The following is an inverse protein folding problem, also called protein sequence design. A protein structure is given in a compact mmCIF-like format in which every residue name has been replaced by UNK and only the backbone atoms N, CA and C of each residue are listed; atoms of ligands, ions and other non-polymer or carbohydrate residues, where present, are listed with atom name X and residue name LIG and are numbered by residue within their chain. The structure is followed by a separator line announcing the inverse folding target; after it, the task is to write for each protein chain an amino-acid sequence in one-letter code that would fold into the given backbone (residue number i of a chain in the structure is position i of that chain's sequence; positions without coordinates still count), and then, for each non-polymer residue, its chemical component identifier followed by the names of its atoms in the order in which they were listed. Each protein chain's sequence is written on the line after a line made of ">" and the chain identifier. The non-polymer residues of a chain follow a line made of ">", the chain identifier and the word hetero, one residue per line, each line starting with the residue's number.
data_IF_753054334219
#
_entry.id   IF_753054334219
#
_cell.length_a   1.000
_cell.length_b   1.000
_cell.length_c   1.000
_cell.angle_alpha   90.00
_cell.angle_beta   90.00
_cell.angle_gamma   90.00
#
_symmetry.space_group_name_H-M   'P 1'
#
loop_
_entity.id
_entity.type
_entity.pdbx_description
1 polymer ?
#
# COMPACT_ATOMS: atom_id res chain seq x y z
N UNK A 1 36.58 -3.08 27.95
CA UNK A 1 35.02 -3.15 27.41
C UNK A 1 35.89 -4.09 26.14
N UNK A 2 35.48 -5.29 26.25
CA UNK A 2 35.67 -6.15 24.97
C UNK A 2 34.71 -6.05 23.54
N UNK A 3 35.29 -5.75 22.50
CA UNK A 3 34.53 -5.89 21.29
C UNK A 3 34.37 -7.51 20.95
N UNK A 4 32.65 -7.46 20.77
CA UNK A 4 31.95 -8.91 20.97
C UNK A 4 32.14 -9.21 18.87
N UNK A 5 32.54 -9.56 18.18
CA UNK A 5 32.31 -10.81 17.33
C UNK A 5 31.26 -11.50 16.84
N UNK A 6 30.39 -11.38 16.03
CA UNK A 6 29.60 -12.44 15.89
C UNK A 6 29.42 -13.03 14.44
N UNK A 7 29.54 -14.09 14.42
CA UNK A 7 29.45 -14.91 12.90
C UNK A 7 28.50 -15.03 12.67
N UNK A 8 27.75 -14.36 11.19
CA UNK A 8 26.70 -14.43 10.50
C UNK A 8 27.10 -15.94 9.81
N UNK A 9 26.39 -17.13 9.86
CA UNK A 9 26.48 -18.62 9.82
C UNK A 9 25.61 -18.46 7.80
N UNK A 10 26.13 -18.45 6.73
CA UNK A 10 25.31 -18.38 5.69
C UNK A 10 25.05 -19.80 5.53
N UNK A 11 24.09 -20.39 5.53
CA UNK A 11 23.52 -21.44 4.84
C UNK A 11 23.12 -21.51 3.34
N UNK A 12 23.69 -22.31 2.40
CA UNK A 12 23.06 -22.27 0.84
C UNK A 12 21.47 -22.48 0.78
N UNK A 13 21.19 -22.02 0.24
CA UNK A 13 19.45 -22.06 -0.86
C UNK A 13 19.77 -23.11 -2.12
N UNK A 14 19.90 -24.19 -2.04
CA UNK A 14 19.85 -25.22 -2.93
C UNK A 14 18.90 -25.08 -4.44
N UNK A 15 20.03 -23.96 -5.14
CA UNK A 15 19.20 -24.31 -6.58
C UNK A 15 19.31 -25.67 -6.96
N UNK A 16 18.34 -26.15 -7.81
CA UNK A 16 17.99 -27.48 -8.57
C UNK A 16 18.69 -26.96 -9.87
N UNK A 17 19.71 -28.22 -9.85
CA UNK A 17 20.88 -27.83 -11.24
C UNK A 17 20.73 -27.88 -12.82
N UNK A 18 20.54 -27.17 -13.18
CA UNK A 18 20.59 -27.50 -14.91
C UNK A 18 21.69 -28.08 -15.21
N UNK A 19 21.71 -29.07 -15.04
CA UNK A 19 23.69 -29.82 -15.29
C UNK A 19 23.37 -30.17 -16.97
N UNK A 20 24.17 -29.06 -17.96
CA UNK A 20 24.88 -29.15 -18.93
C UNK A 20 25.75 -30.25 -19.02
N UNK A 21 25.43 -30.98 -19.57
CA UNK A 21 26.32 -32.08 -19.91
C UNK A 21 27.36 -31.20 -21.16
N UNK A 22 28.08 -30.98 -20.81
CA UNK A 22 29.22 -30.43 -21.97
C UNK A 22 29.61 -31.84 -22.87
N UNK A 23 29.13 -32.88 -23.53
CA UNK A 23 29.61 -33.69 -24.10
C UNK A 23 31.28 -33.64 -24.57
N UNK A 24 32.18 -33.81 -23.84
CA UNK A 24 33.70 -33.79 -24.22
C UNK A 24 33.85 -35.07 -25.23
N UNK A 25 33.50 -34.29 -27.04
CA UNK A 25 34.11 -34.69 -27.65
C UNK A 25 35.21 -34.72 -27.93
N UNK A 26 36.04 -35.59 -28.04
CA UNK A 26 37.41 -36.24 -27.84
C UNK A 26 38.06 -36.15 -29.71
N UNK A 27 37.74 -35.20 -30.38
CA UNK A 27 38.34 -35.18 -31.87
C UNK A 27 38.47 -34.03 -32.03
N UNK A 28 40.04 -33.98 -32.54
CA UNK A 28 40.53 -32.10 -33.07
C UNK A 28 39.35 -31.67 -33.98
N UNK A 29 38.68 -30.57 -33.29
CA UNK A 29 37.44 -29.76 -34.04
C UNK A 29 38.50 -28.73 -34.39
N UNK A 30 38.33 -28.44 -36.46
CA UNK A 30 39.10 -27.06 -36.63
C UNK A 30 38.62 -25.74 -35.73
N UNK A 31 39.72 -24.63 -35.28
CA UNK A 31 39.06 -23.83 -34.44
C UNK A 31 38.23 -22.73 -35.30
N UNK A 32 37.59 -22.90 -36.17
CA UNK A 32 36.63 -22.42 -37.33
C UNK A 32 35.28 -22.31 -36.80
N UNK A 33 35.28 -23.89 -36.25
CA UNK A 33 33.63 -24.57 -35.89
C UNK A 33 33.50 -24.37 -34.15
N UNK A 34 34.84 -23.83 -33.45
CA UNK A 34 34.66 -23.04 -32.09
C UNK A 34 34.10 -21.77 -32.21
N UNK A 35 34.36 -20.72 -33.58
CA UNK A 35 34.26 -19.73 -33.13
C UNK A 35 32.49 -19.72 -33.53
N UNK A 36 32.33 -20.64 -34.45
CA UNK A 36 31.21 -20.40 -34.76
C UNK A 36 30.13 -21.05 -33.47
N UNK A 37 30.46 -21.84 -32.48
CA UNK A 37 29.63 -22.18 -31.41
C UNK A 37 29.78 -20.83 -30.31
N UNK A 38 30.69 -20.30 -30.40
CA UNK A 38 30.64 -19.44 -29.45
C UNK A 38 29.81 -17.64 -29.95
N UNK A 39 29.89 -17.88 -30.96
CA UNK A 39 29.10 -16.60 -31.76
C UNK A 39 27.64 -17.06 -31.71
N UNK A 40 27.05 -18.58 -31.97
CA UNK A 40 25.41 -18.77 -32.39
C UNK A 40 25.09 -18.52 -30.94
N UNK A 41 25.86 -19.04 -29.56
CA UNK A 41 25.66 -18.58 -28.39
C UNK A 41 25.46 -16.87 -28.06
N UNK A 42 26.60 -16.21 -28.65
CA UNK A 42 26.23 -14.94 -28.20
C UNK A 42 25.27 -14.13 -29.25
N UNK A 43 24.50 -14.78 -30.18
CA UNK A 43 23.61 -14.37 -31.06
C UNK A 43 21.98 -14.45 -30.16
N UNK A 44 22.15 -15.63 -29.43
CA UNK A 44 20.86 -16.04 -28.97
C UNK A 44 20.57 -15.47 -27.31
N UNK A 45 21.29 -14.22 -26.91
CA UNK A 45 21.42 -13.15 -25.93
C UNK A 45 20.89 -11.53 -26.55
N UNK A 46 20.39 -11.45 -27.55
CA UNK A 46 19.73 -10.57 -28.56
C UNK A 46 18.38 -10.37 -28.67
N UNK A 47 17.39 -11.47 -28.02
CA UNK A 47 15.91 -11.66 -28.23
C UNK A 47 15.10 -11.29 -27.26
N UNK A 48 15.34 -10.02 -26.71
CA UNK A 48 14.38 -9.21 -25.89
C UNK A 48 13.00 -9.24 -26.69
N UNK A 49 12.17 -10.25 -27.30
CA UNK A 49 11.07 -9.85 -27.52
C UNK A 49 10.19 -9.14 -26.85
N UNK A 50 9.75 -7.65 -27.82
CA UNK A 50 9.14 -6.43 -27.14
C UNK A 50 7.44 -7.37 -27.35
N UNK A 51 6.93 -7.83 -26.14
CA UNK A 51 5.62 -8.69 -25.90
C UNK A 51 5.09 -7.29 -25.81
N UNK A 52 4.23 -7.27 -27.08
CA UNK A 52 3.46 -6.25 -27.37
C UNK A 52 1.86 -6.51 -27.83
N UNK A 53 1.21 -5.68 -27.48
CA UNK A 53 -0.53 -6.27 -27.82
C UNK A 53 -0.49 -6.77 -29.41
N UNK A 54 0.03 -5.86 -30.65
CA UNK A 54 -0.07 -5.34 -31.59
C UNK A 54 0.39 -6.79 -32.27
N UNK A 55 1.66 -7.36 -31.87
CA UNK A 55 2.26 -8.54 -32.25
C UNK A 55 1.15 -9.58 -31.39
N UNK A 56 0.63 -9.45 -30.47
CA UNK A 56 -0.08 -11.24 -30.35
C UNK A 56 -1.68 -10.95 -30.88
N UNK A 57 -1.93 -9.81 -30.94
CA UNK A 57 -3.48 -9.77 -32.23
C UNK A 57 -2.77 -9.74 -33.66
N UNK A 58 -1.96 -9.54 -34.18
CA UNK A 58 -1.53 -10.07 -35.36
C UNK A 58 -1.42 -11.25 -35.32
N UNK A 59 -0.76 -12.00 -34.77
CA UNK A 59 -0.24 -13.68 -34.67
C UNK A 59 -1.90 -14.77 -34.36
N UNK A 60 -2.81 -13.80 -33.17
CA UNK A 60 -4.16 -14.40 -33.28
C UNK A 60 -5.20 -14.81 -34.06
N UNK A 61 -5.25 -13.60 -35.11
CA UNK A 61 -5.70 -13.08 -36.29
C UNK A 61 -5.19 -13.58 -37.67
N UNK A 62 -4.16 -14.15 -37.65
CA UNK A 62 -3.61 -14.70 -38.90
C UNK A 62 -3.49 -16.29 -39.22
N UNK A 63 -3.73 -16.87 -37.87
CA UNK A 63 -4.12 -17.91 -37.09
C UNK A 63 -5.44 -18.98 -37.65
N UNK A 64 -5.25 -19.70 -38.28
CA UNK A 64 -6.68 -20.61 -38.84
C UNK A 64 -7.82 -21.04 -38.08
N UNK A 65 -7.51 -20.26 -36.99
CA UNK A 65 -8.34 -21.19 -35.95
C UNK A 65 -8.96 -20.55 -35.72
N UNK A 66 -10.47 -20.23 -36.01
CA UNK A 66 -11.88 -19.59 -35.74
C UNK A 66 -12.35 -19.14 -34.31
N UNK A 67 -11.80 -19.66 -33.24
CA UNK A 67 -12.30 -20.22 -31.72
C UNK A 67 -11.65 -18.89 -31.02
N UNK A 68 -12.41 -17.88 -30.83
CA UNK A 68 -12.19 -17.05 -29.74
C UNK A 68 -10.95 -16.99 -29.08
N UNK A 69 -10.23 -15.76 -29.21
CA UNK A 69 -8.99 -14.93 -28.82
C UNK A 69 -8.66 -15.77 -27.32
N UNK A 70 -7.41 -16.74 -27.68
CA UNK A 70 -7.26 -17.61 -26.18
C UNK A 70 -5.75 -17.04 -26.75
N UNK A 71 -5.24 -16.08 -25.99
CA UNK A 71 -3.62 -15.99 -26.20
C UNK A 71 -3.55 -13.99 -26.47
N UNK A 72 -4.17 -12.93 -26.10
CA UNK A 72 -3.34 -11.72 -26.05
C UNK A 72 -3.22 -11.28 -24.89
N UNK A 73 -1.97 -12.35 -24.09
CA UNK A 73 -1.69 -11.67 -22.79
C UNK A 73 -1.46 -10.33 -22.46
N UNK A 74 -0.71 -9.89 -23.56
CA UNK A 74 -0.08 -8.24 -23.22
C UNK A 74 -1.01 -7.03 -23.79
N UNK A 75 -2.22 -7.47 -23.81
CA UNK A 75 -3.43 -6.71 -24.31
C UNK A 75 -4.05 -6.29 -23.12
N UNK A 76 -3.12 -5.80 -21.93
CA UNK A 76 -3.36 -5.48 -20.93
C UNK A 76 -3.21 -4.01 -20.76
N UNK A 77 -3.95 -3.46 -19.89
CA UNK A 77 -3.74 -1.62 -19.05
C UNK A 77 -2.16 -1.65 -18.39
N UNK A 78 -1.80 -2.57 -18.51
CA UNK A 78 -0.28 -2.66 -17.28
C UNK A 78 0.76 -1.97 -17.88
N UNK A 79 1.54 -1.12 -17.27
CA UNK A 79 2.60 -0.59 -18.03
C UNK A 79 3.44 -0.03 -16.49
N UNK A 80 4.75 0.85 -16.72
CA UNK A 80 5.50 0.70 -15.36
C UNK A 80 5.64 -0.25 -14.43
N UNK A 81 6.21 0.05 -13.27
CA UNK A 81 5.95 -0.78 -12.00
C UNK A 81 4.99 -1.53 -11.58
N UNK A 82 3.69 -1.69 -12.31
CA UNK A 82 2.45 -1.83 -11.49
C UNK A 82 2.08 -3.48 -11.04
N UNK A 83 3.30 -3.92 -11.30
CA UNK A 83 2.70 -5.50 -11.17
C UNK A 83 3.64 -5.70 -9.39
N UNK A 84 4.74 -4.72 -9.66
CA UNK A 84 5.94 -4.64 -8.48
C UNK A 84 4.93 -3.89 -7.48
N UNK A 85 4.01 -2.95 -7.44
CA UNK A 85 3.33 -1.92 -6.63
C UNK A 85 1.86 -2.26 -6.28
N UNK A 86 1.54 -3.52 -7.18
CA UNK A 86 -0.01 -3.64 -6.76
C UNK A 86 0.34 -4.48 -5.23
N UNK A 87 0.89 -5.25 -4.97
CA UNK A 87 0.61 -5.32 -3.25
C UNK A 87 0.76 -4.33 -2.31
N UNK A 88 1.51 -3.43 -2.91
CA UNK A 88 1.52 -1.66 -1.38
C UNK A 88 0.33 -1.14 -1.45
N UNK A 89 -0.27 -0.91 -3.14
CA UNK A 89 -1.54 -0.15 -3.20
C UNK A 89 -2.12 -0.78 -2.93
N UNK A 90 -2.74 -2.34 -2.82
CA UNK A 90 -4.14 -2.99 -2.19
C UNK A 90 -3.58 -3.01 -0.83
N UNK A 91 -2.45 -3.03 -0.11
CA UNK A 91 -2.34 -3.05 1.55
C UNK A 91 -3.06 -1.36 1.84
N UNK A 92 -2.36 -0.47 1.20
CA UNK A 92 -2.92 0.76 1.37
C UNK A 92 -4.59 0.97 1.14
N UNK A 93 -5.26 0.68 0.20
CA UNK A 93 -6.57 0.83 -0.22
C UNK A 93 -7.52 -0.30 0.79
N UNK A 94 -6.77 -1.40 1.51
CA UNK A 94 -7.30 -2.52 2.66
C UNK A 94 -7.36 -1.63 4.00
N UNK A 95 -6.19 -0.68 4.48
CA UNK A 95 -5.79 0.40 5.40
C UNK A 95 -6.66 1.29 5.88
N UNK A 96 -7.45 1.96 4.29
CA UNK A 96 -8.06 3.57 4.14
C UNK A 96 -9.29 2.82 4.52
N UNK A 97 -9.62 1.81 3.87
CA UNK A 97 -11.28 1.00 4.11
C UNK A 97 -11.06 0.84 5.77
N UNK A 98 -10.14 0.17 6.24
CA UNK A 98 -10.73 -0.21 7.79
C UNK A 98 -10.33 0.95 8.97
N UNK A 99 -9.49 1.90 8.76
CA UNK A 99 -9.13 3.53 8.86
C UNK A 99 -10.89 3.88 8.94
N UNK A 100 -11.45 3.85 8.12
CA UNK A 100 -12.88 4.28 7.90
C UNK A 100 -13.71 3.82 8.93
N UNK A 101 -13.78 2.37 9.06
CA UNK A 101 -14.28 1.89 10.83
C UNK A 101 -14.17 2.58 11.94
N UNK A 102 -12.77 2.56 11.64
CA UNK A 102 -12.36 3.40 13.04
C UNK A 102 -12.67 4.72 13.24
N UNK A 103 -12.88 5.73 12.46
CA UNK A 103 -13.37 7.01 12.30
C UNK A 103 -14.87 6.71 12.51
N UNK A 104 -15.37 5.64 11.84
CA UNK A 104 -17.07 5.92 12.04
C UNK A 104 -17.00 5.16 13.73
N UNK A 105 -16.58 4.44 14.22
CA UNK A 105 -16.75 3.90 15.58
C UNK A 105 -16.42 4.95 16.45
N UNK A 106 -15.69 6.16 16.15
CA UNK A 106 -15.54 7.11 16.81
C UNK A 106 -16.23 8.21 16.60
N UNK A 107 -17.14 8.67 15.59
CA UNK A 107 -18.31 8.74 15.32
C UNK A 107 -19.35 8.79 16.17
N UNK A 108 -20.00 7.42 16.18
CA UNK A 108 -21.04 6.91 16.67
C UNK A 108 -20.64 6.72 18.67
N UNK A 109 -19.75 6.82 18.71
CA UNK A 109 -19.35 6.92 19.99
C UNK A 109 -19.52 8.23 20.73
N UNK A 110 -19.10 9.35 20.26
CA UNK A 110 -19.88 10.60 20.08
C UNK A 110 -21.06 11.45 19.99
N UNK A 111 -21.84 10.61 19.23
CA UNK A 111 -22.94 10.96 18.95
C UNK A 111 -24.15 9.97 19.54
N UNK A 112 -23.90 9.22 20.65
CA UNK A 112 -24.71 8.59 21.76
C UNK A 112 -24.99 9.46 22.69
N UNK A 113 -26.33 9.38 23.13
CA UNK A 113 -26.84 10.09 23.94
C UNK A 113 -26.07 10.44 25.67
N UNK A 114 -25.01 9.87 26.02
CA UNK A 114 -24.32 10.04 27.07
C UNK A 114 -23.18 11.23 27.09
N UNK A 115 -22.61 10.70 25.65
CA UNK A 115 -21.06 11.39 24.82
C UNK A 115 -22.07 13.20 24.40
N UNK A 116 -22.92 12.66 23.72
CA UNK A 116 -23.67 13.99 23.01
C UNK A 116 -23.05 15.12 22.55
N UNK A 117 -21.81 14.95 21.86
CA UNK A 117 -20.90 15.76 21.08
C UNK A 117 -21.17 15.90 20.09
N UNK A 118 -21.49 16.56 19.31
CA UNK A 118 -22.24 16.93 17.66
C UNK A 118 -20.96 17.20 16.89
N UNK A 119 -20.36 18.07 17.65
CA UNK A 119 -19.01 18.33 16.52
C UNK A 119 -17.83 17.38 16.10
N UNK A 120 -17.70 16.32 17.18
CA UNK A 120 -16.94 15.70 17.19
C UNK A 120 -17.50 14.23 16.30
N UNK A 121 -18.95 13.98 16.54
CA UNK A 121 -19.16 13.17 15.65
C UNK A 121 -19.42 13.18 14.43
N UNK A 122 -19.83 14.62 14.01
CA UNK A 122 -19.20 15.44 12.62
C UNK A 122 -18.06 15.43 12.45
N UNK A 123 -16.83 15.84 12.90
CA UNK A 123 -15.64 15.44 12.39
C UNK A 123 -15.17 14.11 12.21
N UNK A 124 -15.22 13.30 12.96
CA UNK A 124 -15.38 11.70 12.71
C UNK A 124 -15.71 10.71 11.50
N UNK A 125 -17.15 11.72 10.95
CA UNK A 125 -18.12 11.28 10.40
C UNK A 125 -16.75 11.55 8.78
N UNK A 126 -17.08 12.83 9.04
CA UNK A 126 -16.33 13.47 8.29
C UNK A 126 -14.75 12.70 7.53
N UNK A 127 -13.86 12.47 8.60
CA UNK A 127 -12.87 11.51 8.19
C UNK A 127 -13.32 9.87 7.73
N UNK A 128 -14.43 9.67 8.39
CA UNK A 128 -15.04 8.35 7.88
C UNK A 128 -15.01 8.34 6.65
N UNK A 129 -15.98 9.19 6.40
CA UNK A 129 -16.34 9.29 4.87
C UNK A 129 -15.52 9.37 4.10
N UNK A 130 -14.44 10.44 4.41
CA UNK A 130 -13.26 10.76 3.34
C UNK A 130 -12.10 9.33 2.94
N UNK A 131 -12.09 8.30 4.04
CA UNK A 131 -11.10 7.76 3.76
C UNK A 131 -12.02 6.72 3.04
N UNK A 132 -13.00 6.09 3.59
CA UNK A 132 -13.80 5.75 2.35
C UNK A 132 -13.81 5.50 1.63
N UNK A 133 -14.26 7.11 0.70
CA UNK A 133 -14.17 7.50 -1.14
C UNK A 133 -12.84 7.23 -1.09
N UNK A 134 -11.77 7.51 -0.60
CA UNK A 134 -10.35 7.32 -0.74
C UNK A 134 -10.13 6.30 -1.42
N UNK A 135 -10.45 4.88 0.20
CA UNK A 135 -10.34 3.68 -0.92
C UNK A 135 -10.71 3.18 -1.89
N UNK A 136 -12.21 3.34 -2.14
CA UNK A 136 -12.61 3.49 -3.05
C UNK A 136 -11.69 4.00 -4.85
N UNK A 137 -11.83 5.41 -4.50
CA UNK A 137 -10.83 5.61 -5.96
C UNK A 137 -9.32 4.82 -5.97
N UNK A 138 -8.55 4.71 -4.40
CA UNK A 138 -7.88 3.89 -5.15
C UNK A 138 -7.76 2.56 -5.53
N UNK A 139 -8.75 2.02 -5.15
CA UNK A 139 -9.09 0.44 -5.70
C UNK A 139 -8.97 0.95 -7.71
N UNK A 140 -10.34 2.09 -7.95
CA UNK A 140 -10.39 1.81 -9.26
C UNK A 140 -9.26 2.43 -9.91
N UNK A 141 -8.43 3.06 -9.24
CA UNK A 141 -6.60 3.64 -9.50
C UNK A 141 -6.01 2.28 -10.43
N UNK A 142 -6.00 1.37 -9.06
CA UNK A 142 -5.48 -0.27 -8.99
C UNK A 142 -5.97 -1.09 -10.51
N UNK A 143 -7.05 -0.74 -10.65
CA UNK A 143 -7.97 -1.53 -12.00
C UNK A 143 -7.75 -0.68 -13.36
N UNK A 144 -7.96 0.40 -13.19
CA UNK A 144 -7.51 1.36 -14.40
C UNK A 144 -6.08 1.16 -14.83
N UNK A 145 -4.95 0.88 -13.92
CA UNK A 145 -3.81 0.22 -14.04
C UNK A 145 -3.57 -0.63 -14.69
N UNK A 146 -4.52 -1.70 -14.64
CA UNK A 146 -4.19 -3.28 -14.90
C UNK A 146 -4.06 -4.28 -13.48
N UNK A 147 -3.92 -3.77 -12.27
CA UNK A 147 -3.85 -4.17 -11.65
C UNK A 147 -5.02 -5.01 -11.19
N UNK A 148 -5.10 -5.71 -10.21
CA UNK A 148 -6.50 -6.31 -9.44
C UNK A 148 -6.22 -6.33 -7.96
N UNK A 149 -7.25 -5.91 -7.36
CA UNK A 149 -8.05 -5.90 -5.64
C UNK A 149 -7.70 -6.88 -5.44
N UNK A 150 -7.06 -7.10 -3.93
CA UNK A 150 -7.03 -8.37 -3.15
C UNK A 150 -7.25 -7.84 -2.19
N UNK A 151 -8.58 -8.14 -1.48
CA UNK A 151 -9.26 -7.77 0.06
C UNK A 151 -8.45 -8.35 1.50
N UNK A 152 -7.84 -9.24 0.94
CA UNK A 152 -6.65 -10.37 1.97
C UNK A 152 -5.63 -9.71 2.14
N UNK A 153 -4.66 -8.55 1.43
CA UNK A 153 -3.54 -8.01 1.91
C UNK A 153 -3.53 -7.34 2.93
N UNK A 154 -3.71 -7.36 4.18
CA UNK A 154 -3.71 -6.31 5.34
C UNK A 154 -2.78 -5.57 5.74
N UNK A 155 -2.35 -4.91 5.53
CA UNK A 155 -1.02 -4.36 6.48
C UNK A 155 -0.95 -5.10 8.09
N UNK A 156 0.33 -6.31 8.41
CA UNK A 156 0.54 -6.93 9.45
C UNK A 156 0.32 -6.44 11.21
N UNK A 157 0.11 -4.90 10.68
CA UNK A 157 -0.13 -4.08 11.94
C UNK A 157 -1.91 -3.46 12.48
N UNK A 158 -2.36 -4.15 11.34
CA UNK A 158 -3.65 -3.86 11.49
C UNK A 158 -4.59 -4.99 12.06
N UNK A 159 -3.84 -6.47 11.73
CA UNK A 159 -4.23 -7.92 11.79
C UNK A 159 -3.46 -8.02 12.86
N UNK A 160 -4.22 -8.25 13.94
CA UNK A 160 -4.01 -8.77 15.10
C UNK A 160 -3.73 -10.31 15.13
N UNK A 161 -2.55 -10.69 14.32
CA UNK A 161 -1.98 -12.68 14.38
C UNK A 161 -2.57 -12.75 15.94
N UNK A 162 -3.93 -13.96 15.12
CA UNK A 162 -4.51 -14.31 15.71
C UNK A 162 -3.04 -15.51 16.85
N UNK A 163 -3.49 -15.61 18.42
CA UNK A 163 -2.04 -16.34 19.45
C UNK A 163 -2.25 -17.99 18.79
N UNK A 164 -1.11 -18.36 17.97
CA UNK A 164 -1.08 -19.55 17.58
C UNK A 164 -0.78 -20.63 18.61
N UNK A 165 -2.33 -20.77 19.23
CA UNK A 165 -2.72 -21.63 20.58
C UNK A 165 -4.18 -21.71 20.59
N UNK A 166 -4.33 -23.09 21.18
CA UNK A 166 -5.37 -23.40 21.10
C UNK A 166 -6.49 -22.68 22.58
N UNK A 167 -5.66 -21.63 23.23
CA UNK A 167 -5.98 -20.93 24.14
C UNK A 167 -5.81 -19.25 23.75
N UNK A 168 -5.65 -19.13 22.72
CA UNK A 168 -6.18 -17.21 22.93
C UNK A 168 -7.49 -16.40 22.85
N UNK A 169 -7.30 -16.01 23.79
CA UNK A 169 -8.31 -15.37 24.16
C UNK A 169 -8.01 -14.29 22.98
N UNK A 170 -9.25 -14.17 22.38
CA UNK A 170 -9.44 -12.54 21.66
C UNK A 170 -8.81 -11.42 22.00
N UNK A 171 -7.63 -10.63 21.41
CA UNK A 171 -7.56 -9.60 22.64
C UNK A 171 -8.90 -8.75 22.15
N UNK A 172 -9.49 -8.18 23.16
CA UNK A 172 -10.14 -6.93 23.16
C UNK A 172 -9.96 -6.05 21.79
N UNK A 173 -10.83 -5.83 21.08
CA UNK A 173 -10.60 -4.89 19.89
C UNK A 173 -10.12 -3.63 20.39
N UNK A 174 -9.90 -2.67 19.71
CA UNK A 174 -9.83 -1.62 19.77
C UNK A 174 -11.13 -0.30 20.72
N UNK A 175 -9.91 0.59 21.98
CA UNK A 175 -11.36 0.49 22.60
C UNK A 175 -11.50 2.42 22.81
N UNK A 176 -12.85 2.58 22.28
CA UNK A 176 -13.07 3.83 21.23
C UNK A 176 -13.43 4.75 22.09
N UNK A 177 -13.89 3.97 23.72
CA UNK A 177 -14.33 4.72 24.86
C UNK A 177 -13.64 6.15 25.18
N UNK A 178 -13.12 7.04 24.29
CA UNK A 178 -12.16 7.66 24.74
C UNK A 178 -12.45 9.15 24.66
N UNK A 179 -11.77 10.16 25.56
CA UNK A 179 -12.52 11.38 25.99
C UNK A 179 -11.69 12.06 24.38
N UNK A 180 -12.86 13.25 24.72
CA UNK A 180 -12.33 14.28 23.65
C UNK A 180 -10.78 14.58 22.82
N UNK A 181 -9.97 15.02 24.04
CA UNK A 181 -8.66 15.03 23.80
C UNK A 181 -7.87 13.82 23.53
N UNK A 182 -8.10 12.98 23.86
CA UNK A 182 -7.40 11.34 23.79
C UNK A 182 -8.00 11.03 22.32
N UNK A 183 -9.35 11.29 21.75
CA UNK A 183 -9.53 10.94 20.57
C UNK A 183 -9.63 11.90 19.40
N UNK A 184 -8.87 12.84 19.47
CA UNK A 184 -8.00 14.19 18.67
C UNK A 184 -6.63 13.36 18.47
N UNK A 185 -6.01 13.02 19.60
CA UNK A 185 -4.65 12.62 19.42
C UNK A 185 -4.53 11.09 18.90
N UNK A 186 -5.57 10.28 19.28
CA UNK A 186 -5.55 9.49 18.41
C UNK A 186 -5.82 9.53 17.10
N UNK A 187 -6.64 10.10 16.72
CA UNK A 187 -6.90 10.20 15.29
C UNK A 187 -5.81 11.21 14.35
N UNK A 188 -5.12 11.85 14.68
CA UNK A 188 -3.58 12.53 14.31
C UNK A 188 -2.86 11.49 14.49
N UNK A 189 -2.54 10.39 15.10
CA UNK A 189 -1.64 9.47 14.87
C UNK A 189 -1.87 8.51 13.98
N UNK A 190 -3.58 8.34 13.79
CA UNK A 190 -3.96 7.46 13.02
C UNK A 190 -3.25 8.25 11.43
N UNK A 191 -3.74 9.33 11.31
CA UNK A 191 -3.57 10.31 9.89
C UNK A 191 -2.11 10.45 9.33
N UNK A 192 -1.44 10.44 10.48
CA UNK A 192 0.44 10.62 10.62
C UNK A 192 0.67 9.07 10.09
N UNK A 193 0.31 7.87 10.50
CA UNK A 193 0.43 6.78 10.11
C UNK A 193 -0.09 6.52 8.58
N UNK A 194 -1.23 6.36 8.33
CA UNK A 194 -1.61 6.81 6.67
C UNK A 194 -0.99 7.65 5.99
N UNK A 195 -0.14 8.93 6.07
CA UNK A 195 0.73 9.93 5.72
C UNK A 195 2.28 8.95 5.34
N UNK A 196 2.73 8.18 6.48
CA UNK A 196 3.71 7.52 6.43
C UNK A 196 3.60 6.85 5.08
N UNK A 197 2.70 5.96 5.06
CA UNK A 197 2.41 4.88 4.46
C UNK A 197 2.44 5.48 2.86
N UNK A 198 2.23 6.63 2.32
CA UNK A 198 2.28 6.80 1.47
C UNK A 198 3.52 7.63 0.71
N UNK A 199 4.18 7.89 1.79
CA UNK A 199 5.81 7.96 1.56
C UNK A 199 6.28 7.08 1.36
N UNK A 200 6.18 5.48 2.01
CA UNK A 200 6.77 4.28 1.77
C UNK A 200 6.39 4.11 0.22
N UNK A 201 5.12 4.14 -0.02
CA UNK A 201 4.81 3.69 -1.82
C UNK A 201 5.33 5.09 -2.68
N UNK A 202 5.46 6.28 -2.07
CA UNK A 202 6.14 6.96 -3.01
C UNK A 202 7.36 6.63 -3.21
N UNK A 203 7.93 6.32 -2.16
CA UNK A 203 9.47 5.94 -2.37
C UNK A 203 9.67 4.92 -3.46
N UNK A 204 9.12 3.80 -2.66
CA UNK A 204 9.12 3.07 -4.07
C UNK A 204 9.53 2.53 -5.30
N UNK A 205 7.65 3.70 -5.66
CA UNK A 205 7.51 4.24 -6.69
C UNK A 205 8.25 4.51 -7.54
N UNK A 206 9.47 5.46 -6.43
CA UNK A 206 10.82 6.43 -7.21
C UNK A 206 11.87 5.74 -7.19
N UNK A 207 11.70 4.38 -7.08
CA UNK A 207 13.06 3.43 -6.86
C UNK A 207 13.88 3.39 -8.33
N UNK A 208 14.61 3.55 -8.44
CA UNK A 208 15.20 3.43 -10.08
C UNK A 208 16.14 2.31 -10.60
N UNK A 209 15.65 1.42 -9.31
CA UNK A 209 16.08 -0.35 -10.08
C UNK A 209 15.15 -0.39 -11.28
N UNK A 210 16.25 -1.53 -11.92
CA UNK A 210 15.12 -1.95 -13.23
C UNK A 210 14.18 -2.44 -12.84
N UNK A 211 12.91 -2.56 -13.66
CA UNK A 211 11.50 -2.39 -12.84
C UNK A 211 11.15 -2.30 -11.69
N UNK A 212 11.29 -1.42 -11.01
CA UNK A 212 10.61 -0.77 -10.20
C UNK A 212 9.91 0.54 -10.27
N UNK A 213 10.68 1.30 -10.89
CA UNK A 213 9.95 2.63 -11.65
C UNK A 213 8.88 2.40 -12.15
N UNK A 214 8.09 3.79 -10.83
CA UNK A 214 6.54 4.20 -12.08
C UNK A 214 6.27 5.65 -11.20
N UNK A 215 6.22 6.85 -12.17
CA UNK A 215 6.32 8.24 -12.01
C UNK A 215 5.39 8.50 -12.16
N UNK A 216 4.21 7.85 -12.79
CA UNK A 216 2.81 7.43 -12.72
C UNK A 216 1.92 7.22 -11.49
N UNK A 217 2.67 6.26 -10.67
CA UNK A 217 2.20 5.54 -9.29
C UNK A 217 2.90 7.18 -8.27
N UNK A 218 4.14 7.58 -8.39
CA UNK A 218 4.57 8.64 -7.15
C UNK A 218 3.80 9.82 -7.33
N UNK A 219 3.13 10.65 -8.83
CA UNK A 219 2.25 11.48 -9.03
C UNK A 219 0.94 11.00 -8.21
N UNK A 220 0.46 10.32 -8.70
CA UNK A 220 -0.57 9.51 -7.91
C UNK A 220 -0.81 9.62 -6.39
N UNK A 221 0.39 9.50 -6.04
CA UNK A 221 0.27 9.48 -4.55
C UNK A 221 0.44 10.93 -4.07
N UNK A 222 1.01 11.93 -4.53
CA UNK A 222 1.19 13.40 -4.15
C UNK A 222 0.05 14.15 -4.68
N UNK A 223 -0.47 13.63 -5.53
CA UNK A 223 -1.49 14.36 -6.02
C UNK A 223 -3.07 14.11 -5.05
N UNK A 224 -3.46 12.88 -4.62
CA UNK A 224 -4.30 12.60 -4.05
C UNK A 224 -4.32 12.08 -2.71
N UNK A 225 -3.53 12.03 -2.55
CA UNK A 225 -2.81 11.87 -0.52
C UNK A 225 -1.99 12.49 -0.24
N UNK A 226 -0.97 12.97 -0.47
CA UNK A 226 0.23 13.37 0.15
C UNK A 226 -0.60 15.26 0.88
N UNK A 227 -1.19 16.33 -0.29
CA UNK A 227 -1.88 17.14 0.02
C UNK A 227 -3.04 17.02 1.01
N UNK A 228 -4.06 16.11 0.81
CA UNK A 228 -4.93 15.96 1.84
C UNK A 228 -4.24 15.25 3.11
N UNK A 229 -3.47 14.47 3.66
CA UNK A 229 -2.75 14.19 4.79
C UNK A 229 -2.16 15.26 5.42
N UNK A 230 -1.42 16.14 4.56
CA UNK A 230 -0.61 17.64 5.34
C UNK A 230 -2.09 18.46 5.70
N UNK A 231 -3.00 18.37 4.72
CA UNK A 231 -4.05 19.54 5.62
C UNK A 231 -4.46 18.95 6.98
N UNK A 232 -5.51 17.44 6.81
CA UNK A 232 -5.60 16.53 8.06
C UNK A 232 -4.53 16.82 9.30
N UNK A 233 -3.36 16.05 9.22
CA UNK A 233 -2.24 16.17 10.54
C UNK A 233 -2.06 17.80 10.90
N UNK A 234 -2.49 18.66 10.03
CA UNK A 234 -2.14 20.07 10.44
C UNK A 234 -3.15 20.45 10.91
N UNK A 235 -4.41 20.20 10.51
CA UNK A 235 -6.26 20.95 11.12
C UNK A 235 -5.93 19.99 12.60
N UNK A 236 -5.64 18.54 13.00
CA UNK A 236 -5.72 18.18 14.09
C UNK A 236 -4.80 17.95 15.27
N UNK A 237 -3.73 18.51 14.77
CA UNK A 237 -2.26 19.05 15.36
C UNK A 237 -2.90 20.30 16.10
N UNK A 238 -3.79 21.39 15.36
CA UNK A 238 -4.49 22.65 16.12
C UNK A 238 -5.58 22.01 16.88
N UNK A 239 -6.21 21.23 16.57
CA UNK A 239 -7.72 20.88 17.32
C UNK A 239 -6.91 20.24 18.85
N UNK A 240 -5.72 19.67 18.73
CA UNK A 240 -5.50 18.80 19.96
C UNK A 240 -4.62 19.95 20.50
N UNK A 241 -4.00 20.88 20.07
CA UNK A 241 -3.23 21.78 20.97
C UNK A 241 -4.31 23.17 21.72
N UNK A 242 -5.53 22.92 21.01
CA UNK A 242 -6.29 24.27 21.21
C UNK A 242 -7.44 23.35 22.46
N UNK A 243 -7.77 22.22 22.45
CA UNK A 243 -8.37 21.68 23.17
C UNK A 243 -7.42 21.67 24.52
N UNK A 244 -6.42 21.02 24.05
CA UNK A 244 -5.17 20.72 24.98
C UNK A 244 -5.12 21.74 25.91
N UNK A 245 -4.62 23.59 25.67
CA UNK A 245 -4.26 24.79 26.09
C UNK A 245 -5.71 24.93 26.61
N UNK A 246 -6.74 24.94 26.34
CA UNK A 246 -8.25 24.94 27.05
C UNK A 246 -7.95 23.80 28.27
N UNK A 247 -8.08 22.70 28.14
CA UNK A 247 -8.27 21.53 29.12
C UNK A 247 -7.57 22.07 30.85
N UNK A 248 -6.64 23.12 30.52
CA UNK A 248 -5.25 23.61 31.61
C UNK A 248 -6.04 24.46 32.76
N UNK A 249 -7.26 24.97 32.23
CA UNK A 249 -8.02 25.59 33.07
C UNK A 249 -9.01 25.33 33.77
N UNK A 250 -9.60 26.26 35.25
CA UNK A 250 -10.72 25.12 36.05
C UNK A 250 -11.93 25.05 35.09
N UNK A 251 -12.28 25.54 34.23
CA UNK A 251 -13.49 25.42 33.70
C UNK A 251 -13.57 24.47 32.38
N UNK A 252 -12.71 23.05 32.63
CA UNK A 252 -12.36 22.10 31.36
C UNK A 252 -13.67 21.87 31.13
N UNK A 253 -14.67 21.49 31.80
CA UNK A 253 -15.79 20.76 31.03
C UNK A 253 -16.63 21.58 30.17
N UNK A 254 -16.74 23.43 30.39
CA UNK A 254 -17.16 24.06 29.82
C UNK A 254 -16.61 24.46 28.57
N UNK A 255 -15.01 24.00 28.13
CA UNK A 255 -14.00 24.63 27.40
C UNK A 255 -14.20 23.33 26.53
N UNK A 256 -14.23 22.13 26.60
CA UNK A 256 -14.85 21.10 25.64
C UNK A 256 -16.35 21.15 25.41
N UNK A 257 -16.74 21.76 25.98
CA UNK A 257 -18.39 22.08 25.35
C UNK A 257 -18.57 23.11 24.32
N UNK A 258 -17.88 24.33 24.14
CA UNK A 258 -17.42 25.67 23.58
C UNK A 258 -16.75 24.76 22.67
N UNK A 259 -15.53 24.55 22.81
CA UNK A 259 -15.12 23.24 21.62
C UNK A 259 -15.61 22.69 20.67
N UNK A 260 -16.56 21.50 21.06
CA UNK A 260 -17.75 20.99 20.54
C UNK A 260 -18.43 21.69 19.45
N UNK A 261 -19.64 23.17 19.99
CA UNK A 261 -20.14 24.06 19.33
C UNK A 261 -18.95 24.48 18.34
N UNK A 262 -18.08 24.99 18.43
CA UNK A 262 -17.00 25.12 16.92
C UNK A 262 -16.98 24.34 16.25
N UNK A 263 -16.04 23.34 16.62
CA UNK A 263 -16.01 22.25 15.32
C UNK A 263 -17.77 21.87 14.70
N UNK A 264 -18.93 22.20 15.07
CA UNK A 264 -19.77 21.92 14.66
C UNK A 264 -20.20 23.25 13.87
N UNK A 265 -19.82 23.84 13.87
CA UNK A 265 -20.15 25.48 13.43
C UNK A 265 -19.21 25.51 11.77
N UNK A 266 -17.98 24.63 12.10
CA UNK A 266 -17.02 24.98 10.62
C UNK A 266 -16.70 26.20 11.00
N UNK A 267 -16.45 26.87 12.13
CA UNK A 267 -15.67 27.88 12.64
C UNK A 267 -14.42 27.28 12.61
N UNK A 268 -13.62 26.27 12.06
CA UNK A 268 -12.54 25.20 12.59
C UNK A 268 -12.05 25.78 11.06
#
# INVERSE_FOLDING_TARGET
>A
MQWYQSKLSKKPVRLQGFQIVISDYAGEIPGIMKAFIVLSSLLALGLCAEELCYKDAHRSCNSVSSKLVPGTPNCNAKYGAIDFMQPELQQYANQLLYRSFDFLLMSTYFGNYVKNRPGFEKLYRKYSDNLWNDGIELIKYLNVRGGSMDFKNFPRNLVEEENTGAEAKPKPGPNWDLSEYLSLSKALDLEKDLAGDVFDIHLHADDHTEGHYDAEIAHHMENEFVDKHRDIVRSLAGYTKDLGEMLDTADASLAVYLFDELLQSGKY
#
